data_IF_709224172756
#
_entry.id   IF_709224172756
#
_cell.length_a   1.000
_cell.length_b   1.000
_cell.length_c   1.000
_cell.angle_alpha   90.00
_cell.angle_beta   90.00
_cell.angle_gamma   90.00
#
_symmetry.space_group_name_H-M   'P 1'
#
loop_
_entity.id
_entity.type
_entity.pdbx_description
1 polymer ?
#
# COMPACT_ATOMS: atom_id res chain seq x y z
N UNK A 1 18.68 47.34 17.65
CA UNK A 1 18.56 45.85 17.80
C UNK A 1 17.88 45.28 16.85
N UNK A 2 18.38 45.08 15.68
CA UNK A 2 16.96 45.09 14.83
C UNK A 2 16.71 43.35 14.59
N UNK A 3 15.32 42.97 14.24
CA UNK A 3 14.80 42.19 13.99
C UNK A 3 15.39 40.80 13.33
N UNK A 4 16.60 40.91 12.89
CA UNK A 4 17.38 39.49 12.57
C UNK A 4 18.31 39.38 13.22
N UNK A 5 18.98 40.05 14.43
CA UNK A 5 19.81 40.08 15.07
C UNK A 5 18.90 38.76 16.04
N UNK A 6 17.60 38.84 16.87
CA UNK A 6 16.73 38.35 17.43
C UNK A 6 16.72 36.91 16.76
N UNK A 7 15.91 36.89 15.04
CA UNK A 7 15.98 35.40 14.75
C UNK A 7 16.97 34.31 14.50
N UNK A 8 18.63 34.99 14.45
CA UNK A 8 19.48 34.90 14.13
C UNK A 8 19.85 33.54 15.72
N UNK A 9 19.54 34.58 16.76
CA UNK A 9 19.90 33.70 18.37
C UNK A 9 18.93 33.19 18.63
N UNK A 10 17.69 33.00 18.24
CA UNK A 10 16.80 32.02 18.16
C UNK A 10 16.65 30.97 17.73
N UNK A 11 17.71 30.55 16.25
CA UNK A 11 18.19 29.19 15.49
C UNK A 11 19.50 28.87 15.80
N UNK A 12 20.41 29.29 15.81
CA UNK A 12 21.48 29.20 16.65
C UNK A 12 21.45 28.04 18.05
N UNK A 13 20.30 27.97 18.31
CA UNK A 13 20.14 26.69 19.56
C UNK A 13 18.79 25.49 18.64
N UNK A 14 18.46 25.49 17.90
CA UNK A 14 17.59 24.46 17.01
C UNK A 14 18.32 23.45 16.68
N UNK A 15 18.51 22.03 17.36
CA UNK A 15 18.47 20.65 16.61
C UNK A 15 17.12 20.56 15.70
N UNK A 16 18.14 20.11 14.57
CA UNK A 16 17.54 19.63 13.27
C UNK A 16 17.74 18.87 12.81
N UNK A 17 16.96 17.47 12.23
CA UNK A 17 17.59 16.31 11.46
C UNK A 17 16.28 16.27 10.30
N UNK A 18 16.68 15.23 10.00
CA UNK A 18 15.96 14.62 8.87
C UNK A 18 16.09 12.84 8.47
N UNK A 19 15.03 12.28 8.26
CA UNK A 19 14.42 11.23 7.87
C UNK A 19 14.81 10.98 6.60
N UNK A 20 15.09 10.24 6.02
CA UNK A 20 15.23 9.49 4.26
C UNK A 20 13.68 8.54 4.86
N UNK A 21 12.67 8.92 4.04
CA UNK A 21 11.64 7.87 4.52
C UNK A 21 11.57 7.08 3.25
N UNK A 22 12.30 6.63 2.03
CA UNK A 22 12.38 5.92 0.94
C UNK A 22 13.50 4.62 1.29
N UNK A 23 14.12 5.18 2.30
CA UNK A 23 15.43 4.54 3.22
C UNK A 23 14.68 3.88 3.85
N UNK A 24 13.91 4.68 5.28
CA UNK A 24 13.02 3.64 5.84
C UNK A 24 11.84 2.81 5.89
N UNK A 25 11.13 3.49 4.48
CA UNK A 25 10.57 2.10 4.10
C UNK A 25 10.91 0.81 3.51
N UNK A 26 12.46 0.76 2.76
CA UNK A 26 13.00 -0.51 2.75
C UNK A 26 13.71 -1.01 3.90
N UNK A 27 13.75 -0.45 4.65
CA UNK A 27 14.92 -0.88 5.65
C UNK A 27 14.23 -1.58 6.99
N UNK A 28 12.52 -0.87 7.25
CA UNK A 28 11.90 -0.72 8.27
C UNK A 28 11.13 -2.37 8.11
N UNK A 29 11.27 -3.45 9.18
CA UNK A 29 10.47 -4.78 9.22
C UNK A 29 9.47 -5.11 8.80
N UNK A 30 8.90 -3.74 9.53
CA UNK A 30 7.11 -3.61 9.56
C UNK A 30 6.69 -3.49 8.12
N UNK A 31 7.48 -2.75 7.59
CA UNK A 31 6.96 -2.13 6.26
C UNK A 31 7.51 -3.00 5.27
N UNK A 32 8.36 -4.04 5.22
CA UNK A 32 8.94 -5.10 4.26
C UNK A 32 7.59 -6.30 4.45
N UNK A 33 7.29 -6.50 6.06
CA UNK A 33 6.11 -7.67 6.10
C UNK A 33 5.19 -7.11 5.80
N UNK A 34 4.75 -5.90 5.76
CA UNK A 34 3.47 -5.22 5.12
C UNK A 34 3.23 -5.31 3.30
N UNK A 35 4.24 -5.41 2.76
CA UNK A 35 4.65 -5.08 1.89
C UNK A 35 4.23 -6.56 1.09
N UNK A 36 5.01 -7.49 1.81
CA UNK A 36 5.07 -8.70 1.33
C UNK A 36 3.70 -9.23 1.57
N UNK A 37 3.14 -9.02 2.38
CA UNK A 37 1.70 -9.30 2.40
C UNK A 37 0.36 -9.01 1.36
N UNK A 38 0.98 -7.78 1.37
CA UNK A 38 -0.06 -7.04 0.05
C UNK A 38 0.34 -7.76 -1.14
N UNK A 39 1.46 -7.94 -1.40
CA UNK A 39 2.24 -8.63 -2.91
C UNK A 39 1.54 -9.80 -2.97
N UNK A 40 1.57 -11.04 -2.04
CA UNK A 40 0.87 -12.39 -1.87
C UNK A 40 -0.51 -12.09 -1.71
N UNK A 41 -1.17 -10.97 -1.46
CA UNK A 41 -2.97 -11.05 -1.54
C UNK A 41 -3.13 -10.45 -3.07
N UNK A 42 -2.54 -9.35 -3.31
CA UNK A 42 -2.47 -9.09 -5.24
C UNK A 42 -3.02 -10.08 -6.02
N UNK A 43 -1.19 -10.76 -5.66
CA UNK A 43 -1.35 -11.94 -6.35
C UNK A 43 -3.00 -13.00 -6.26
N UNK A 44 -2.95 -13.48 -5.38
CA UNK A 44 -4.63 -14.37 -4.96
C UNK A 44 -5.51 -13.41 -5.63
N UNK A 45 -5.78 -12.27 -5.45
CA UNK A 45 -6.52 -11.60 -6.58
C UNK A 45 -6.54 -11.89 -7.71
N UNK A 46 -5.32 -11.61 -8.36
CA UNK A 46 -5.39 -11.96 -9.65
C UNK A 46 -5.64 -13.03 -9.92
N UNK A 47 -5.19 -14.09 -9.71
CA UNK A 47 -5.40 -15.73 -9.72
C UNK A 47 -6.54 -15.99 -9.67
N UNK A 48 -7.27 -15.59 -8.89
CA UNK A 48 -8.85 -15.98 -8.72
C UNK A 48 -10.12 -14.99 -9.62
N UNK A 49 -9.62 -13.73 -10.24
CA UNK A 49 -9.82 -13.40 -11.34
C UNK A 49 -9.58 -14.13 -12.54
N UNK A 50 -8.44 -14.37 -12.55
CA UNK A 50 -7.84 -15.10 -13.96
C UNK A 50 -8.78 -16.49 -14.20
N UNK A 51 -8.75 -17.31 -13.29
CA UNK A 51 -9.19 -18.30 -13.08
C UNK A 51 -11.09 -18.37 -13.56
N UNK A 52 -11.36 -17.39 -12.46
CA UNK A 52 -13.44 -17.16 -13.43
C UNK A 52 -13.69 -16.66 -14.33
N UNK A 53 -12.63 -15.96 -14.96
CA UNK A 53 -12.41 -15.43 -16.44
C UNK A 53 -12.42 -15.99 -17.41
N UNK A 54 -11.24 -17.47 -17.02
CA UNK A 54 -10.71 -18.47 -18.09
C UNK A 54 -11.69 -19.42 -18.00
N UNK A 55 -12.72 -19.81 -16.89
CA UNK A 55 -13.80 -20.52 -16.64
C UNK A 55 -15.01 -19.83 -17.53
N UNK A 56 -15.35 -18.79 -17.18
CA UNK A 56 -16.87 -18.17 -18.16
C UNK A 56 -16.12 -17.70 -19.32
N UNK A 57 -14.94 -17.64 -19.87
CA UNK A 57 -15.01 -17.77 -21.71
C UNK A 57 -14.91 -18.96 -22.10
N UNK A 58 -14.57 -20.07 -21.22
CA UNK A 58 -14.89 -21.19 -21.60
C UNK A 58 -16.42 -21.76 -22.09
N UNK A 59 -17.16 -21.33 -21.18
CA UNK A 59 -18.38 -21.45 -20.92
C UNK A 59 -19.53 -20.98 -22.10
N UNK A 60 -18.29 -19.69 -22.08
CA UNK A 60 -19.01 -18.49 -23.44
C UNK A 60 -18.90 -19.49 -24.68
N UNK A 61 -17.74 -19.70 -24.63
CA UNK A 61 -17.58 -20.39 -25.88
C UNK A 61 -17.81 -22.10 -26.42
N UNK A 62 -18.37 -22.48 -25.14
CA UNK A 62 -18.93 -23.85 -25.23
C UNK A 62 -20.77 -23.35 -25.52
N UNK A 63 -21.07 -22.34 -24.99
CA UNK A 63 -22.46 -22.07 -25.68
C UNK A 63 -22.68 -21.29 -27.09
N UNK A 64 -21.68 -21.09 -27.58
CA UNK A 64 -21.31 -20.43 -29.06
C UNK A 64 -21.30 -21.60 -29.78
N UNK A 65 -20.31 -22.94 -29.83
CA UNK A 65 -20.91 -24.12 -30.43
C UNK A 65 -22.08 -24.87 -30.47
N UNK A 66 -22.94 -24.77 -28.62
CA UNK A 66 -24.02 -24.99 -29.47
C UNK A 66 -25.66 -24.41 -29.85
N UNK A 67 -24.75 -23.04 -29.89
CA UNK A 67 -25.82 -22.32 -30.88
C UNK A 67 -25.45 -22.73 -32.54
N UNK A 68 -24.38 -22.96 -32.73
CA UNK A 68 -23.59 -22.89 -34.21
C UNK A 68 -24.46 -24.54 -34.37
N UNK A 69 -24.13 -25.37 -33.86
CA UNK A 69 -24.67 -26.77 -33.90
C UNK A 69 -26.47 -27.16 -33.73
N UNK A 70 -27.11 -26.05 -33.29
CA UNK A 70 -28.15 -26.16 -32.81
C UNK A 70 -28.58 -27.33 -32.33
N UNK A 71 -27.83 -27.58 -31.19
CA UNK A 71 -27.46 -28.30 -30.35
C UNK A 71 -28.30 -27.88 -28.52
N UNK A 72 -29.23 -27.13 -28.73
CA UNK A 72 -30.20 -26.20 -27.40
C UNK A 72 -31.78 -27.11 -27.42
N UNK A 73 -32.21 -27.82 -26.82
CA UNK A 73 -33.71 -28.49 -27.16
C UNK A 73 -34.75 -27.53 -27.43
N UNK A 74 -34.78 -26.21 -27.02
CA UNK A 74 -35.55 -25.37 -27.09
C UNK A 74 -35.27 -23.97 -26.96
N UNK A 75 -35.69 -23.09 -27.76
CA UNK A 75 -35.26 -21.62 -27.89
C UNK A 75 -35.15 -20.78 -26.17
N UNK A 76 -36.09 -21.66 -25.72
CA UNK A 76 -36.09 -20.95 -23.74
C UNK A 76 -34.62 -21.32 -23.06
N UNK A 77 -34.39 -22.33 -23.37
CA UNK A 77 -33.63 -22.87 -23.09
C UNK A 77 -31.94 -22.23 -23.36
N UNK A 78 -31.79 -22.08 -24.69
CA UNK A 78 -30.79 -21.08 -25.41
C UNK A 78 -31.07 -19.70 -24.21
N UNK A 79 -32.11 -19.31 -24.22
CA UNK A 79 -32.15 -18.01 -23.50
C UNK A 79 -31.61 -18.01 -22.23
N UNK A 80 -32.08 -19.01 -21.42
CA UNK A 80 -31.60 -18.94 -19.88
C UNK A 80 -30.42 -18.99 -19.80
N UNK A 81 -29.63 -20.05 -20.78
CA UNK A 81 -28.35 -20.14 -20.41
C UNK A 81 -27.39 -19.05 -20.74
N UNK A 82 -28.18 -18.42 -22.02
CA UNK A 82 -27.51 -16.96 -22.43
C UNK A 82 -27.59 -15.81 -20.88
N UNK A 83 -28.89 -15.33 -20.28
CA UNK A 83 -28.83 -15.45 -19.50
C UNK A 83 -28.22 -15.43 -18.25
N UNK A 84 -27.64 -16.87 -17.77
CA UNK A 84 -26.85 -16.94 -16.76
C UNK A 84 -25.72 -16.52 -17.19
N UNK A 85 -24.94 -16.52 -18.16
CA UNK A 85 -24.12 -15.99 -18.56
C UNK A 85 -23.40 -14.76 -18.59
N UNK A 86 -24.53 -13.96 -19.09
CA UNK A 86 -24.29 -12.65 -18.64
C UNK A 86 -24.74 -12.26 -17.38
N UNK A 87 -25.10 -13.03 -16.16
CA UNK A 87 -25.39 -12.66 -14.70
C UNK A 87 -23.63 -13.20 -14.56
N UNK A 88 -23.38 -14.05 -14.80
CA UNK A 88 -21.92 -14.34 -14.39
C UNK A 88 -20.35 -13.59 -14.82
N UNK A 89 -21.16 -13.34 -16.29
CA UNK A 89 -19.91 -11.47 -16.18
C UNK A 89 -20.05 -10.32 -15.41
N UNK A 90 -21.53 -10.38 -14.70
CA UNK A 90 -21.76 -9.17 -14.23
C UNK A 90 -21.36 -9.50 -12.71
N UNK A 91 -21.22 -10.77 -12.03
CA UNK A 91 -20.83 -11.09 -11.12
C UNK A 91 -19.53 -11.29 -10.72
N UNK A 92 -18.79 -11.34 -11.78
CA UNK A 92 -17.24 -11.54 -12.15
C UNK A 92 -16.73 -9.90 -12.28
N UNK A 93 -17.13 -8.82 -12.93
CA UNK A 93 -17.34 -7.48 -12.68
C UNK A 93 -16.96 -7.11 -11.64
N UNK A 94 -18.20 -7.07 -10.83
CA UNK A 94 -18.31 -6.86 -9.59
C UNK A 94 -17.70 -7.26 -8.64
N UNK A 95 -17.30 -8.82 -8.24
CA UNK A 95 -16.27 -9.28 -7.49
C UNK A 95 -14.62 -8.54 -7.71
N UNK A 96 -14.56 -7.69 -9.27
CA UNK A 96 -13.13 -7.72 -9.48
C UNK A 96 -13.21 -6.24 -8.71
N UNK A 97 -14.15 -5.63 -8.61
CA UNK A 97 -14.44 -4.12 -8.47
C UNK A 97 -14.18 -4.56 -6.99
N UNK A 98 -14.90 -5.34 -6.07
CA UNK A 98 -14.43 -5.63 -4.74
C UNK A 98 -13.71 -5.99 -4.37
N UNK A 99 -12.86 -6.52 -4.86
CA UNK A 99 -11.28 -7.15 -4.27
C UNK A 99 -10.29 -6.38 -4.75
N UNK A 100 -10.48 -5.24 -5.73
CA UNK A 100 -9.74 -3.94 -5.74
C UNK A 100 -9.39 -2.85 -4.71
N UNK A 101 -11.10 -2.78 -4.73
CA UNK A 101 -11.30 -1.94 -3.35
C UNK A 101 -10.80 -2.21 -2.07
N UNK A 102 -11.23 -3.40 -1.99
CA UNK A 102 -10.54 -4.30 -0.49
C UNK A 102 -8.79 -3.99 -0.75
N UNK A 103 -8.19 -4.20 -1.73
CA UNK A 103 -6.91 -4.15 -1.91
C UNK A 103 -6.49 -2.61 -1.42
N UNK A 104 -7.02 -1.36 -2.17
CA UNK A 104 -6.84 -0.20 -1.94
C UNK A 104 -7.04 0.12 -0.13
N UNK A 105 -7.98 -0.43 0.19
CA UNK A 105 -8.14 0.51 1.91
C UNK A 105 -7.07 -0.90 2.55
N UNK A 106 -6.74 -1.37 2.53
CA UNK A 106 -6.00 -2.24 2.93
C UNK A 106 -4.47 -1.53 2.82
N UNK A 107 -4.37 -1.00 1.87
CA UNK A 107 -3.00 -0.23 1.65
C UNK A 107 -3.02 1.26 2.30
N UNK A 108 -4.43 1.73 2.11
CA UNK A 108 -4.53 2.82 3.00
C UNK A 108 -4.61 2.47 4.31
N UNK A 109 -4.88 1.38 4.87
CA UNK A 109 -4.92 1.21 6.18
C UNK A 109 -3.49 1.06 7.03
N UNK A 110 -2.54 0.27 5.95
CA UNK A 110 -1.23 -0.10 6.38
C UNK A 110 -0.53 1.36 6.49
N UNK A 111 -0.58 1.97 5.33
CA UNK A 111 -0.14 4.13 5.00
C UNK A 111 -0.32 4.26 6.49
N UNK A 112 -1.55 4.14 7.08
CA UNK A 112 -2.07 4.72 8.34
C UNK A 112 -1.06 4.38 9.38
N UNK A 113 -1.12 2.78 9.21
CA UNK A 113 -0.33 2.01 10.66
C UNK A 113 0.82 2.83 10.80
N UNK A 114 1.48 2.73 9.60
CA UNK A 114 2.90 2.81 9.23
C UNK A 114 3.10 4.49 9.76
N UNK A 115 2.57 5.67 9.14
CA UNK A 115 2.76 6.76 10.14
C UNK A 115 2.73 7.02 11.20
N UNK A 116 1.26 6.09 11.64
CA UNK A 116 1.64 6.10 13.37
C UNK A 116 2.27 5.26 14.07
N UNK A 117 3.18 4.81 13.43
CA UNK A 117 3.83 4.04 14.31
C UNK A 117 5.64 4.80 14.12
N UNK A 118 5.82 5.62 13.41
CA UNK A 118 6.92 6.56 13.21
C UNK A 118 6.81 7.81 14.17
N UNK A 119 5.24 8.26 14.05
CA UNK A 119 5.01 9.25 15.02
C UNK A 119 5.16 9.22 16.16
N UNK A 120 4.61 7.90 16.68
CA UNK A 120 5.36 7.15 17.77
C UNK A 120 6.15 7.17 18.58
N UNK A 121 6.99 6.49 17.31
CA UNK A 121 8.39 6.05 18.09
C UNK A 121 9.22 7.88 18.14
N UNK A 122 8.64 8.30 17.17
CA UNK A 122 9.67 9.73 17.13
C UNK A 122 9.57 10.85 18.11
N UNK A 123 7.85 10.16 18.60
CA UNK A 123 7.84 11.75 19.96
C UNK A 123 8.45 10.97 21.18
N UNK A 124 8.60 9.40 21.40
CA UNK A 124 9.51 8.96 22.54
C UNK A 124 10.91 9.18 22.39
N UNK A 125 11.35 9.22 21.05
CA UNK A 125 12.66 9.73 20.55
C UNK A 125 13.31 10.29 20.97
N UNK A 126 12.50 11.45 20.56
CA UNK A 126 12.54 12.78 20.74
C UNK A 126 12.79 13.60 22.27
N UNK A 127 12.41 12.55 23.44
CA UNK A 127 12.48 12.96 24.30
C UNK A 127 13.92 13.38 25.02
N UNK A 128 14.67 12.47 24.64
CA UNK A 128 16.20 12.09 24.68
C UNK A 128 16.93 13.02 24.19
N UNK A 129 16.23 13.40 22.56
CA UNK A 129 17.44 13.64 21.87
C UNK A 129 17.13 15.25 21.82
N UNK A 130 15.93 15.85 21.83
CA UNK A 130 15.61 17.34 22.11
C UNK A 130 15.63 17.99 20.72
N UNK A 131 15.64 17.81 19.61
CA UNK A 131 15.01 17.83 18.15
C UNK A 131 13.59 18.92 17.95
N UNK A 132 14.24 20.44 17.69
CA UNK A 132 12.88 21.07 17.57
C UNK A 132 12.49 21.04 16.08
N UNK A 133 12.93 20.05 15.23
CA UNK A 133 12.57 19.56 13.96
C UNK A 133 13.07 18.87 13.63
N UNK A 134 12.18 17.91 13.23
CA UNK A 134 12.42 16.56 12.31
C UNK A 134 11.67 16.30 10.82
N UNK A 135 12.58 16.50 9.49
CA UNK A 135 12.33 16.74 8.49
C UNK A 135 11.72 15.44 7.50
N UNK A 136 10.53 15.21 7.02
CA UNK A 136 10.84 13.59 6.03
C UNK A 136 11.33 14.74 4.66
N UNK A 137 12.21 13.49 4.27
CA UNK A 137 12.99 13.47 3.01
C UNK A 137 12.80 12.59 2.38
N UNK A 138 11.90 12.68 1.00
CA UNK A 138 11.22 11.69 0.45
C UNK A 138 11.64 12.45 -1.53
N UNK A 139 12.40 12.14 -1.70
CA UNK A 139 13.02 11.95 -3.16
C UNK A 139 13.30 13.53 -3.07
N UNK A 140 12.55 14.49 -4.42
CA UNK A 140 13.05 15.65 -4.58
C UNK A 140 12.19 16.38 -4.07
N UNK A 141 10.63 16.01 -2.77
CA UNK A 141 9.86 16.74 -2.78
C UNK A 141 10.00 18.08 -1.97
N UNK A 142 10.42 17.57 -0.19
CA UNK A 142 10.99 18.30 0.69
C UNK A 142 12.38 19.06 0.93
N UNK A 143 13.07 18.56 0.98
CA UNK A 143 14.31 18.78 0.81
C UNK A 143 15.46 18.44 0.24
N UNK A 144 15.86 19.44 -0.55
CA UNK A 144 16.65 19.18 -1.99
C UNK A 144 18.61 19.50 -1.65
N UNK A 145 18.80 19.61 -0.48
CA UNK A 145 19.98 19.35 0.54
C UNK A 145 20.10 19.77 1.85
N UNK A 146 20.94 18.96 2.24
CA UNK A 146 21.04 18.56 3.95
C UNK A 146 22.38 17.92 4.24
N UNK A 147 22.99 18.26 4.57
CA UNK A 147 24.39 17.84 4.90
C UNK A 147 24.34 16.80 6.10
N UNK A 148 24.88 15.76 5.66
CA UNK A 148 24.63 14.21 6.00
C UNK A 148 24.95 13.93 7.61
N UNK A 149 25.58 15.06 8.49
CA UNK A 149 25.56 15.11 10.18
C UNK A 149 24.05 14.94 10.55
N UNK A 150 23.05 15.62 9.60
CA UNK A 150 21.48 15.89 10.00
C UNK A 150 21.00 14.96 9.91
N UNK A 151 21.13 13.60 9.30
CA UNK A 151 20.55 12.88 8.89
C UNK A 151 20.34 11.40 9.85
N UNK A 152 19.11 11.31 10.56
CA UNK A 152 19.21 10.35 11.77
C UNK A 152 18.31 8.62 11.03
N UNK A 153 18.14 8.90 9.99
CA UNK A 153 17.71 7.92 9.34
C UNK A 153 17.85 6.51 9.69
N UNK A 154 19.29 6.26 10.07
CA UNK A 154 19.91 4.44 10.56
C UNK A 154 19.46 4.48 11.96
N UNK A 155 19.89 5.12 12.70
CA UNK A 155 18.95 5.39 14.17
C UNK A 155 17.68 5.26 14.23
N UNK A 156 17.20 6.06 13.43
CA UNK A 156 15.03 5.58 13.52
C UNK A 156 14.87 4.38 12.98
N UNK A 157 15.15 4.00 12.30
CA UNK A 157 15.22 2.51 11.35
C UNK A 157 15.90 1.44 12.72
N UNK A 158 16.92 1.69 13.11
CA UNK A 158 17.48 0.46 14.14
C UNK A 158 16.41 0.89 15.13
N UNK A 159 15.96 1.26 15.95
CA UNK A 159 15.13 1.74 16.80
C UNK A 159 13.92 1.27 16.94
N UNK A 160 12.87 1.59 15.31
CA UNK A 160 12.02 0.91 14.96
C UNK A 160 12.14 -0.40 14.90
N UNK A 161 13.50 -0.98 14.33
CA UNK A 161 13.18 -2.49 13.92
C UNK A 161 13.48 -3.13 15.55
N UNK A 162 13.87 -2.63 16.38
CA UNK A 162 14.35 -3.25 18.24
C UNK A 162 13.24 -3.11 18.50
N UNK A 163 11.93 -2.19 18.07
CA UNK A 163 10.58 -2.51 19.18
C UNK A 163 9.44 -3.54 18.29
N UNK A 164 10.03 -3.75 16.88
CA UNK A 164 8.98 -4.45 15.86
C UNK A 164 9.13 -6.03 16.48
N UNK A 165 8.32 -6.90 16.81
CA UNK A 165 8.07 -7.77 16.80
C UNK A 165 7.30 -8.70 16.13
N UNK A 166 7.64 -9.37 14.66
CA UNK A 166 6.47 -9.72 13.56
C UNK A 166 5.61 -10.64 14.62
N UNK A 167 4.32 -10.81 13.92
CA UNK A 167 3.93 -11.49 13.89
C UNK A 167 3.63 -12.46 13.83
N UNK A 168 3.84 -13.79 14.66
CA UNK A 168 3.76 -15.18 14.49
C UNK A 168 3.05 -15.54 13.67
N UNK A 169 3.16 -15.78 12.37
CA UNK A 169 1.78 -16.79 11.70
C UNK A 169 1.44 -18.02 12.30
#
# INVERSE_FOLDING_TARGET
>A
MCIRDRANAELSGMKIAYVEIDTLLAKYNFCIDLNEAMVKKSENVRMTLNQKATSLNKEKQDFQKKVENNAFLSQDRAQQEYNRLVKLEQDLQELSNKLQNGLMEENNKNSLQFRDSINAFLKEYNKTHGYSLIFSNTGFDNLLYADSTFNITKEIVDGLNARYSPVKK
#
